data_IF_330690105767
#
_entry.id   IF_330690105767
#
_cell.length_a   1.000
_cell.length_b   1.000
_cell.length_c   1.000
_cell.angle_alpha   90.00
_cell.angle_beta   90.00
_cell.angle_gamma   90.00
#
_symmetry.space_group_name_H-M   'P 1'
#
loop_
_entity.id
_entity.type
_entity.pdbx_description
1 polymer ?
#
# COMPACT_ATOMS: atom_id res chain seq x y z
N UNK A 1 -14.70 16.56 -21.57
CA UNK A 1 -14.60 15.50 -20.19
C UNK A 1 -15.69 15.74 -19.06
N UNK A 2 -16.41 15.35 -18.92
CA UNK A 2 -17.24 15.13 -17.85
C UNK A 2 -16.51 15.30 -16.27
N UNK A 3 -16.86 16.24 -15.37
CA UNK A 3 -15.86 16.16 -14.18
C UNK A 3 -16.65 14.75 -13.89
N UNK A 4 -15.90 13.99 -12.81
CA UNK A 4 -16.88 13.02 -13.02
C UNK A 4 -15.54 13.11 -10.95
N UNK A 5 -16.59 12.55 -9.85
CA UNK A 5 -16.49 12.27 -8.39
C UNK A 5 -16.23 10.83 -8.16
N UNK A 6 -14.83 10.40 -7.15
CA UNK A 6 -14.26 9.28 -7.53
C UNK A 6 -13.54 9.13 -6.25
N UNK A 7 -14.04 7.88 -5.57
CA UNK A 7 -13.77 7.46 -4.02
C UNK A 7 -12.17 6.94 -4.25
N UNK A 8 -11.30 7.43 -3.69
CA UNK A 8 -10.51 6.93 -3.50
C UNK A 8 -10.24 6.03 -2.11
N UNK A 9 -9.90 4.38 -2.18
CA UNK A 9 -10.68 3.33 -1.00
C UNK A 9 -8.89 3.39 -0.60
N UNK A 10 -7.66 3.45 -1.13
CA UNK A 10 -5.95 3.45 -0.63
C UNK A 10 -6.04 4.05 0.71
N UNK A 11 -5.26 3.83 1.37
CA UNK A 11 -4.40 4.61 2.59
C UNK A 11 -4.29 6.08 1.84
N UNK A 12 -4.59 6.81 2.68
CA UNK A 12 -4.19 8.30 2.09
C UNK A 12 -3.28 8.97 1.61
N UNK A 13 -1.88 8.30 2.44
CA UNK A 13 -0.81 8.89 1.76
C UNK A 13 -0.52 8.38 0.35
N UNK A 14 -0.43 7.21 -0.05
CA UNK A 14 -0.68 6.65 -1.33
C UNK A 14 -2.22 6.83 -2.53
N UNK A 15 -3.19 7.94 -1.05
CA UNK A 15 -4.09 8.09 -2.78
C UNK A 15 -4.10 9.55 -2.68
N UNK A 16 -2.84 10.25 -2.29
CA UNK A 16 -2.05 11.59 -2.18
C UNK A 16 -1.86 12.05 -3.91
N UNK A 17 -1.19 10.70 -4.46
CA UNK A 17 -0.36 10.65 -6.22
C UNK A 17 -1.67 10.44 -6.67
N UNK A 18 -2.67 9.40 -6.65
CA UNK A 18 -3.55 9.24 -7.25
C UNK A 18 -4.55 10.57 -7.48
N UNK A 19 -4.40 11.34 -6.49
CA UNK A 19 -5.67 12.11 -6.49
C UNK A 19 -5.07 13.32 -7.26
N UNK A 20 -3.80 13.94 -7.05
CA UNK A 20 -3.58 14.73 -7.74
C UNK A 20 -2.91 14.75 -9.37
N UNK A 21 -3.67 13.17 -9.55
CA UNK A 21 -2.83 12.70 -11.09
C UNK A 21 -4.91 12.65 -11.91
N UNK A 22 -5.71 12.62 -10.56
CA UNK A 22 -7.40 12.54 -11.17
C UNK A 22 -7.50 13.67 -11.52
N UNK A 23 -6.99 14.77 -10.55
CA UNK A 23 -7.37 16.45 -10.57
C UNK A 23 -6.73 16.88 -11.69
N UNK A 24 -5.35 16.88 -12.06
CA UNK A 24 -4.65 17.26 -13.53
C UNK A 24 -5.68 16.44 -14.72
N UNK A 25 -6.60 15.39 -14.47
CA UNK A 25 -7.53 15.06 -16.03
C UNK A 25 -8.79 15.73 -16.00
N UNK A 26 -9.06 16.55 -14.31
CA UNK A 26 -10.54 17.24 -14.50
C UNK A 26 -11.44 16.73 -13.66
N UNK A 27 -10.75 15.56 -12.68
CA UNK A 27 -12.23 14.62 -12.10
C UNK A 27 -11.71 15.05 -10.81
N UNK A 28 -12.86 15.27 -9.67
CA UNK A 28 -12.72 15.15 -8.18
C UNK A 28 -12.68 14.00 -7.35
N UNK A 29 -11.28 13.76 -6.58
CA UNK A 29 -10.74 12.53 -5.95
C UNK A 29 -11.64 13.13 -4.69
N UNK A 30 -12.43 11.87 -3.91
CA UNK A 30 -12.64 11.84 -2.62
C UNK A 30 -11.97 10.55 -2.15
N UNK A 31 -11.40 11.20 -0.72
CA UNK A 31 -10.21 10.60 -0.02
C UNK A 31 -11.53 9.71 1.12
N UNK A 32 -11.84 8.07 0.87
CA UNK A 32 -12.43 7.07 1.52
C UNK A 32 -11.74 6.12 1.61
N UNK A 33 -10.45 6.22 2.56
CA UNK A 33 -9.44 4.88 2.65
C UNK A 33 -9.93 4.00 3.94
N UNK A 34 -10.49 2.79 3.40
CA UNK A 34 -10.98 1.37 4.05
C UNK A 34 -9.56 0.72 4.41
N UNK A 35 -8.09 0.97 4.27
CA UNK A 35 -7.57 0.69 5.03
C UNK A 35 -6.83 1.66 6.29
N UNK A 36 -6.54 1.95 7.32
CA UNK A 36 -5.55 3.18 7.92
C UNK A 36 -4.23 2.20 8.68
N UNK A 37 -3.01 3.03 8.48
CA UNK A 37 -2.31 2.69 8.71
C UNK A 37 -1.34 2.96 9.95
N UNK A 38 -1.45 2.34 10.75
CA UNK A 38 -0.92 2.27 12.68
C UNK A 38 -0.44 1.84 12.63
N UNK A 39 1.05 2.74 13.12
CA UNK A 39 2.25 2.47 13.75
C UNK A 39 2.78 2.00 14.92
N UNK A 40 3.19 0.81 15.28
CA UNK A 40 3.70 0.53 15.99
C UNK A 40 4.60 1.60 17.39
N UNK A 41 4.84 2.76 18.05
CA UNK A 41 5.47 3.32 18.19
C UNK A 41 7.24 2.61 18.81
N UNK A 42 7.03 1.90 19.72
CA UNK A 42 7.78 1.24 20.65
C UNK A 42 8.02 -0.35 20.05
N UNK A 43 7.96 -0.75 19.04
CA UNK A 43 7.94 -1.90 18.22
C UNK A 43 9.70 -2.49 18.79
N UNK A 44 9.96 -3.44 19.94
CA UNK A 44 11.22 -3.71 20.03
C UNK A 44 11.60 -4.18 19.31
N UNK A 45 12.83 -3.64 18.81
CA UNK A 45 14.26 -3.83 17.85
C UNK A 45 15.30 -4.34 18.33
N UNK A 46 15.69 -5.52 18.67
CA UNK A 46 17.05 -5.91 18.95
C UNK A 46 18.20 -4.74 18.97
N UNK A 47 18.97 -5.34 20.29
CA UNK A 47 20.23 -4.20 20.06
C UNK A 47 21.16 -4.69 18.64
N UNK A 48 20.96 -5.73 18.12
CA UNK A 48 21.80 -6.34 17.07
C UNK A 48 23.04 -7.04 17.10
N UNK A 49 24.05 -6.68 16.68
CA UNK A 49 24.43 -5.76 15.59
C UNK A 49 23.49 -6.46 14.55
N UNK A 50 23.38 -6.04 13.06
CA UNK A 50 22.68 -5.71 11.11
C UNK A 50 23.74 -5.18 10.84
N UNK A 51 23.25 -5.84 9.64
CA UNK A 51 24.48 -5.78 8.58
C UNK A 51 23.90 -4.61 7.85
N UNK A 52 22.44 -4.58 7.94
CA UNK A 52 21.54 -3.57 7.29
C UNK A 52 20.39 -3.36 7.45
N UNK A 53 19.32 -2.54 7.04
CA UNK A 53 17.74 -2.68 6.82
C UNK A 53 17.11 -3.01 5.85
N UNK A 54 16.07 -4.18 6.17
CA UNK A 54 15.30 -4.46 4.85
C UNK A 54 13.80 -3.58 4.68
N UNK A 55 13.89 -2.95 3.48
CA UNK A 55 12.23 -2.33 3.86
C UNK A 55 11.15 -3.26 2.28
N UNK A 56 10.29 -3.45 2.82
CA UNK A 56 9.39 -4.25 1.54
C UNK A 56 8.11 -2.67 1.04
N UNK A 57 7.96 -1.79 2.22
CA UNK A 57 7.39 -1.07 1.91
C UNK A 57 7.00 0.65 2.77
N UNK A 58 6.91 1.84 2.09
CA UNK A 58 7.49 2.88 2.53
C UNK A 58 6.53 3.35 4.13
N UNK A 59 5.46 2.67 4.58
CA UNK A 59 4.86 2.59 5.77
C UNK A 59 5.72 2.39 6.40
N UNK A 60 6.93 1.29 6.34
CA UNK A 60 8.06 0.66 7.70
C UNK A 60 8.58 1.79 7.54
N UNK A 61 9.30 2.83 6.57
CA UNK A 61 10.34 3.57 6.54
C UNK A 61 9.58 4.91 7.51
N UNK A 62 8.31 5.36 7.32
CA UNK A 62 7.44 6.47 8.04
C UNK A 62 7.17 5.56 9.40
N UNK A 63 7.39 4.49 9.77
CA UNK A 63 6.90 4.08 10.95
C UNK A 63 8.33 4.63 11.62
N UNK A 64 9.76 4.03 10.77
CA UNK A 64 11.18 4.49 11.81
C UNK A 64 11.53 5.83 12.45
N UNK A 65 10.75 6.57 11.24
CA UNK A 65 11.13 7.88 11.53
C UNK A 65 10.41 8.56 12.44
N UNK A 66 9.72 7.75 13.23
CA UNK A 66 9.29 8.69 14.73
C UNK A 66 9.68 7.49 15.31
N UNK A 67 10.40 6.46 15.32
CA UNK A 67 10.82 5.33 16.76
C UNK A 67 11.97 6.06 17.29
N UNK A 68 12.01 5.15 18.34
CA UNK A 68 12.96 5.92 19.62
C UNK A 68 14.42 5.62 19.26
N UNK A 69 14.52 4.35 18.55
CA UNK A 69 15.76 3.26 17.83
C UNK A 69 15.71 4.02 16.36
N UNK A 70 16.12 5.28 16.10
CA UNK A 70 15.74 5.47 14.65
C UNK A 70 17.11 6.09 14.62
N UNK A 71 17.64 6.79 15.49
CA UNK A 71 19.48 7.11 14.63
C UNK A 71 20.14 5.68 14.76
N UNK A 72 20.01 4.52 15.69
CA UNK A 72 20.65 3.54 15.27
C UNK A 72 20.20 2.99 13.89
N UNK A 73 19.33 2.79 13.80
CA UNK A 73 18.46 2.29 12.57
C UNK A 73 18.87 2.83 11.17
N UNK A 74 18.52 3.97 10.75
CA UNK A 74 18.77 4.91 9.57
C UNK A 74 20.54 5.13 9.54
N UNK A 75 21.13 4.83 10.25
CA UNK A 75 22.58 4.65 10.29
C UNK A 75 23.13 3.52 9.42
N UNK A 76 22.56 2.49 9.29
CA UNK A 76 22.66 1.29 8.46
C UNK A 76 22.37 1.31 6.76
N UNK A 77 23.20 0.53 6.30
CA UNK A 77 22.70 0.47 5.08
C UNK A 77 20.90 0.43 4.80
N UNK A 78 20.30 0.79 3.83
CA UNK A 78 18.59 0.14 3.51
C UNK A 78 18.21 -0.41 1.98
N UNK A 79 18.48 -1.65 2.57
CA UNK A 79 17.84 -2.27 1.10
C UNK A 79 15.78 -2.15 1.14
N UNK A 80 15.75 -1.61 -0.39
CA UNK A 80 14.73 -1.65 -0.37
C UNK A 80 13.95 -1.73 -2.00
N UNK A 81 12.49 -2.61 -1.83
CA UNK A 81 11.90 -3.12 -3.02
C UNK A 81 11.74 -2.30 -4.33
N UNK A 82 11.27 -0.90 -4.08
CA UNK A 82 11.03 -0.46 -5.33
C UNK A 82 11.19 1.31 -5.06
N UNK A 83 11.53 2.19 -5.90
CA UNK A 83 11.88 3.64 -5.90
C UNK A 83 10.97 4.53 -4.89
N UNK A 84 9.91 3.87 -4.81
CA UNK A 84 8.92 4.90 -3.53
C UNK A 84 9.47 4.67 -2.50
N UNK A 85 9.50 2.89 -1.74
CA UNK A 85 9.70 2.34 -0.45
C UNK A 85 11.05 3.67 -0.74
N UNK A 86 12.30 3.53 -1.46
CA UNK A 86 13.44 4.18 -1.40
C UNK A 86 12.97 5.39 -1.24
N UNK A 87 12.40 6.58 -2.03
CA UNK A 87 12.47 7.44 -1.47
C UNK A 87 11.81 7.92 -0.03
N UNK A 88 11.13 7.21 0.41
CA UNK A 88 10.55 7.20 1.88
C UNK A 88 11.96 6.75 3.02
N UNK A 89 12.62 6.10 2.43
CA UNK A 89 13.59 5.48 3.18
C UNK A 89 14.14 6.92 3.60
N UNK A 90 14.86 7.32 2.88
CA UNK A 90 16.00 8.81 2.39
C UNK A 90 15.02 9.75 2.95
N UNK A 91 13.89 9.79 3.16
CA UNK A 91 12.73 10.89 3.90
C UNK A 91 12.91 10.49 5.88
N UNK A 92 12.74 9.23 5.97
CA UNK A 92 13.23 8.91 7.07
C UNK A 92 14.46 9.17 7.49
N UNK A 93 15.65 9.29 6.83
CA UNK A 93 17.47 9.89 7.30
C UNK A 93 18.04 8.89 6.93
N UNK A 94 17.52 7.68 5.88
CA UNK A 94 18.81 6.72 5.54
C UNK A 94 19.25 7.10 4.68
N UNK A 95 20.78 7.53 4.96
CA UNK A 95 21.81 8.16 3.93
C UNK A 95 22.02 7.05 2.79
N UNK A 96 22.37 5.72 2.97
CA UNK A 96 22.82 4.64 1.82
C UNK A 96 21.37 4.05 1.73
N UNK A 97 20.60 4.21 0.25
CA UNK A 97 19.22 3.34 0.19
C UNK A 97 19.76 2.90 -1.46
N UNK A 98 19.61 1.22 -0.87
CA UNK A 98 19.59 0.86 -2.65
C UNK A 98 18.48 0.23 -2.95
N UNK A 99 17.90 0.55 -3.84
CA UNK A 99 16.67 -0.08 -4.53
C UNK A 99 16.62 -1.03 -5.95
N UNK A 100 15.94 -2.42 -5.59
CA UNK A 100 15.76 -3.11 -6.50
C UNK A 100 15.52 -2.54 -7.85
N UNK A 101 14.59 -1.96 -7.63
CA UNK A 101 13.54 -1.25 -8.94
C UNK A 101 12.46 -2.17 -9.37
N UNK A 102 12.63 -3.49 -8.96
CA UNK A 102 11.28 -4.35 -9.46
C UNK A 102 10.35 -5.07 -8.04
N UNK A 103 10.62 -6.09 -7.87
CA UNK A 103 9.75 -7.26 -6.83
C UNK A 103 10.81 -7.68 -6.02
N UNK A 104 9.59 -8.85 -5.02
CA UNK A 104 10.85 -9.32 -4.07
C UNK A 104 11.93 -10.04 -4.02
N UNK A 105 11.54 -10.73 -5.54
CA UNK A 105 12.89 -11.63 -6.03
C UNK A 105 13.89 -10.58 -6.22
N UNK A 106 14.01 -9.84 -7.12
CA UNK A 106 14.68 -8.74 -7.39
C UNK A 106 15.65 -8.18 -6.44
N UNK A 107 15.12 -7.85 -4.98
CA UNK A 107 15.33 -7.21 -4.35
C UNK A 107 16.15 -8.29 -3.46
N UNK A 108 15.81 -9.90 -3.15
CA UNK A 108 16.66 -10.85 -2.68
C UNK A 108 18.05 -11.06 -3.25
N UNK A 109 17.61 -10.66 -4.85
CA UNK A 109 18.99 -10.77 -5.78
C UNK A 109 19.91 -9.74 -5.32
N UNK A 110 19.44 -8.59 -5.23
CA UNK A 110 20.12 -7.56 -4.84
C UNK A 110 21.01 -7.76 -3.31
N UNK A 111 19.99 -8.49 -3.03
CA UNK A 111 20.70 -8.23 -1.20
C UNK A 111 21.35 -9.54 -1.01
N UNK A 112 21.84 -10.71 -1.74
CA UNK A 112 22.45 -11.75 -2.14
C UNK A 112 24.01 -11.09 -2.60
N UNK A 113 24.09 -10.64 -3.68
CA UNK A 113 25.45 -9.80 -4.41
C UNK A 113 25.66 -8.70 -3.20
N UNK A 114 25.54 -8.08 -2.26
CA UNK A 114 25.91 -7.09 -1.78
C UNK A 114 26.09 -7.61 0.01
N UNK A 115 25.41 -8.91 0.17
CA UNK A 115 25.40 -9.05 1.85
C UNK A 115 25.53 -10.66 1.91
N UNK A 116 25.64 -11.38 0.76
CA UNK A 116 25.68 -12.89 1.15
C UNK A 116 26.78 -13.23 1.89
N UNK A 117 26.62 -14.23 2.53
CA UNK A 117 27.42 -15.20 3.35
C UNK A 117 27.35 -15.16 4.81
N UNK A 118 28.45 -15.45 5.68
CA UNK A 118 28.00 -15.55 7.18
C UNK A 118 28.24 -13.92 7.47
N UNK A 119 27.34 -12.79 6.95
CA UNK A 119 27.02 -11.94 7.92
C UNK A 119 26.11 -11.75 8.93
N UNK A 120 26.06 -10.26 9.39
CA UNK A 120 25.25 -10.17 10.29
C UNK A 120 23.46 -10.43 9.82
N UNK A 121 22.74 -10.39 10.86
CA UNK A 121 21.51 -10.52 10.43
C UNK A 121 21.03 -9.20 10.23
N UNK A 122 19.88 -9.56 8.56
CA UNK A 122 19.40 -7.88 8.10
C UNK A 122 17.81 -7.58 8.88
N UNK A 123 18.02 -6.25 9.39
CA UNK A 123 16.88 -6.33 10.11
C UNK A 123 15.57 -5.73 9.07
N UNK A 124 14.67 -6.84 8.93
CA UNK A 124 13.62 -6.54 7.90
C UNK A 124 12.27 -5.95 9.10
N UNK A 125 12.09 -4.08 8.67
CA UNK A 125 11.22 -3.73 9.48
C UNK A 125 9.89 -4.04 8.62
N UNK A 126 9.19 -4.46 8.75
CA UNK A 126 7.51 -4.74 7.96
C UNK A 126 6.55 -4.72 8.60
N UNK A 127 4.97 -4.83 7.75
CA UNK A 127 3.56 -4.74 8.38
C UNK A 127 3.26 -5.77 9.28
N UNK A 128 2.38 -5.88 9.57
CA UNK A 128 2.10 -6.98 9.99
C UNK A 128 1.61 -8.18 9.22
N UNK A 129 0.65 -7.75 7.70
CA UNK A 129 0.30 -8.32 6.55
C UNK A 129 1.55 -8.12 5.50
N UNK A 130 1.89 -9.36 5.38
CA UNK A 130 3.02 -9.17 4.29
C UNK A 130 2.60 -10.38 2.97
N UNK A 131 2.76 -9.79 1.81
CA UNK A 131 2.74 -10.30 0.69
C UNK A 131 3.44 -11.32 0.47
N UNK A 132 4.61 -11.60 0.73
CA UNK A 132 5.85 -12.28 0.34
C UNK A 132 6.30 -13.13 1.55
N UNK A 133 6.56 -14.07 1.77
CA UNK A 133 8.15 -14.57 2.75
C UNK A 133 9.47 -14.17 2.58
N UNK A 134 10.19 -12.66 2.62
CA UNK A 134 11.47 -12.67 2.17
C UNK A 134 12.16 -13.37 3.05
N UNK A 135 11.92 -14.11 4.33
CA UNK A 135 13.26 -14.79 4.76
C UNK A 135 12.96 -16.35 4.10
N UNK A 136 12.23 -16.96 3.10
CA UNK A 136 12.06 -17.82 2.41
C UNK A 136 12.82 -17.30 0.79
N UNK A 137 12.64 -16.42 0.74
CA UNK A 137 13.69 -15.88 -0.37
C UNK A 137 14.99 -15.50 -0.68
N UNK A 138 15.32 -15.32 0.70
CA UNK A 138 16.94 -14.89 1.35
C UNK A 138 17.70 -16.15 1.80
N UNK A 139 16.95 -17.36 1.75
CA UNK A 139 17.47 -18.41 2.35
C UNK A 139 18.70 -18.87 0.99
N UNK A 140 18.04 -18.89 -0.01
CA UNK A 140 19.58 -19.62 -1.55
C UNK A 140 20.84 -18.64 -1.00
N UNK A 141 20.96 -17.41 -0.59
CA UNK A 141 22.12 -16.63 -0.51
C UNK A 141 22.45 -16.41 1.41
N UNK A 142 21.96 -16.94 2.04
CA UNK A 142 22.49 -17.28 2.97
C UNK A 142 22.40 -16.21 4.69
N UNK A 143 21.53 -15.67 3.73
CA UNK A 143 21.16 -13.73 4.46
C UNK A 143 19.88 -14.50 5.43
N UNK A 144 19.97 -14.11 6.74
CA UNK A 144 19.41 -14.67 7.85
C UNK A 144 18.58 -12.81 7.90
N UNK A 145 17.59 -12.80 8.49
CA UNK A 145 16.59 -11.48 8.65
C UNK A 145 16.12 -11.73 10.34
N UNK A 146 15.84 -10.74 10.71
CA UNK A 146 15.34 -10.48 12.42
C UNK A 146 14.15 -9.62 11.62
N UNK A 147 13.04 -10.47 12.10
CA UNK A 147 11.96 -9.45 11.14
C UNK A 147 10.98 -8.73 13.03
N UNK A 148 10.83 -7.48 12.80
CA UNK A 148 10.51 -6.44 13.54
C UNK A 148 8.82 -5.63 12.87
N UNK A 149 7.75 -6.03 13.06
CA UNK A 149 6.51 -5.56 13.11
C UNK A 149 6.68 -3.82 13.65
N UNK A 150 6.83 -2.99 12.62
CA UNK A 150 6.98 -1.73 13.01
C UNK A 150 5.29 -0.85 12.59
N UNK A 151 4.30 -1.41 11.58
CA UNK A 151 3.24 -0.77 11.66
C UNK A 151 2.09 -2.24 10.83
N UNK A 152 0.30 -1.67 11.23
CA UNK A 152 -0.35 -2.18 10.97
C UNK A 152 -1.17 -2.27 9.90
N UNK A 153 -2.12 -2.34 8.90
CA UNK A 153 -3.00 -1.97 8.27
C UNK A 153 -4.23 -2.30 8.99
N UNK A 154 -4.97 -1.19 9.42
CA UNK A 154 -6.22 -1.77 9.95
C UNK A 154 -7.79 -1.59 9.27
N UNK A 155 -8.40 -2.55 9.07
CA UNK A 155 -9.67 -2.32 8.38
C UNK A 155 -10.53 -0.96 9.22
N UNK A 156 -10.94 -0.23 8.28
CA UNK A 156 -12.04 0.39 8.44
C UNK A 156 -13.41 -0.27 8.81
N UNK A 157 -14.40 0.06 9.92
CA UNK A 157 -15.08 -0.58 9.99
C UNK A 157 -16.34 0.03 9.32
N UNK A 158 -16.79 1.63 8.81
CA UNK A 158 -17.44 1.90 8.29
C UNK A 158 -16.82 3.18 7.35
N UNK A 159 -17.20 4.33 6.19
CA UNK A 159 -16.51 5.09 6.01
C UNK A 159 -16.90 6.07 6.88
N UNK A 160 -16.68 7.26 6.58
CA UNK A 160 -16.26 8.75 7.48
C UNK A 160 -18.08 9.17 6.97
N UNK A 161 -18.84 9.37 8.21
CA UNK A 161 -20.54 9.98 7.98
C UNK A 161 -20.57 10.97 6.72
N UNK A 162 -19.67 11.75 6.22
CA UNK A 162 -20.24 12.56 5.00
C UNK A 162 -19.58 12.08 4.23
N UNK A 163 -19.01 11.05 3.34
CA UNK A 163 -18.66 10.40 2.74
C UNK A 163 -20.08 8.97 2.59
N UNK A 164 -20.42 8.36 3.58
CA UNK A 164 -21.30 7.62 3.82
C UNK A 164 -22.83 8.40 3.29
N UNK A 165 -22.76 9.73 4.17
CA UNK A 165 -24.11 10.21 3.20
C UNK A 165 -24.27 10.63 1.82
N UNK A 166 -22.92 10.90 1.31
CA UNK A 166 -22.62 11.50 -0.29
C UNK A 166 -23.00 10.29 -0.86
N UNK A 167 -22.58 8.80 -0.72
CA UNK A 167 -22.65 7.58 -1.18
C UNK A 167 -24.49 7.07 -0.92
N UNK A 168 -25.11 7.56 0.13
CA UNK A 168 -26.35 7.50 -0.24
C UNK A 168 -26.99 8.00 -1.16
N UNK A 169 -26.82 9.73 -1.46
CA UNK A 169 -26.89 10.09 -1.99
C UNK A 169 -26.82 10.08 -3.65
N UNK A 170 -25.97 9.20 -3.82
CA UNK A 170 -25.83 9.13 -5.04
C UNK A 170 -24.77 10.01 -5.40
N UNK A 171 -24.04 10.46 -4.97
CA UNK A 171 -22.81 12.25 -5.23
C UNK A 171 -22.01 11.54 -5.78
N UNK A 172 -21.56 9.77 -5.73
CA UNK A 172 -20.55 9.59 -6.66
C UNK A 172 -20.63 8.82 -8.22
N UNK A 173 -19.57 9.08 -9.01
CA UNK A 173 -19.90 8.03 -10.22
C UNK A 173 -19.04 7.10 -10.35
N UNK A 174 -18.02 6.98 -9.47
CA UNK A 174 -17.18 5.74 -9.10
C UNK A 174 -15.83 5.55 -7.92
N UNK A 175 -15.19 4.39 -8.52
CA UNK A 175 -14.60 4.35 -7.26
C UNK A 175 -13.36 3.31 -7.60
N UNK A 176 -11.97 3.55 -7.10
CA UNK A 176 -10.52 2.71 -7.46
C UNK A 176 -10.62 1.65 -6.18
N UNK A 177 -10.39 0.27 -6.95
CA UNK A 177 -9.82 -0.56 -6.12
C UNK A 177 -8.35 -1.16 -6.46
N UNK A 178 -7.19 -1.07 -5.71
CA UNK A 178 -6.10 -2.02 -5.75
C UNK A 178 -5.39 -3.05 -5.23
N UNK A 179 -6.47 -3.55 -4.32
CA UNK A 179 -6.46 -4.63 -3.80
C UNK A 179 -8.16 -5.47 -3.65
N UNK A 180 -7.72 -7.02 -3.27
CA UNK A 180 -9.15 -7.67 -3.21
C UNK A 180 -9.78 -7.54 -1.85
N UNK A 181 -8.81 -7.38 -0.98
CA UNK A 181 -8.49 -6.91 0.44
C UNK A 181 -9.35 -5.82 0.84
N UNK A 182 -8.72 -4.81 -0.10
CA UNK A 182 -9.84 -3.11 -0.01
C UNK A 182 -10.91 -2.81 -0.01
N UNK A 183 -10.92 -3.81 -1.20
CA UNK A 183 -12.15 -4.20 -2.04
C UNK A 183 -13.48 -4.66 -1.06
N UNK A 184 -12.85 -6.25 -0.21
CA UNK A 184 -14.22 -6.49 0.72
C UNK A 184 -14.20 -5.47 1.47
N UNK A 185 -13.36 -4.92 1.93
CA UNK A 185 -13.48 -3.93 3.05
C UNK A 185 -14.26 -2.51 2.79
N UNK A 186 -14.40 -2.24 1.26
CA UNK A 186 -15.27 -1.21 0.90
C UNK A 186 -16.59 -1.85 0.93
N UNK A 187 -16.60 -3.25 0.39
CA UNK A 187 -18.40 -4.04 0.44
C UNK A 187 -18.70 -3.92 2.35
N UNK A 188 -17.69 -4.46 2.69
CA UNK A 188 -18.50 -4.21 4.37
C UNK A 188 -19.16 -2.77 5.01
N UNK A 189 -17.68 -1.46 4.24
CA UNK A 189 -18.28 -0.60 4.69
C UNK A 189 -19.32 0.34 3.92
N UNK A 190 -19.48 -0.43 2.88
CA UNK A 190 -21.02 -0.37 1.73
C UNK A 190 -22.29 -0.45 2.41
N UNK A 191 -22.13 -1.72 2.83
CA UNK A 191 -22.92 -2.61 3.87
C UNK A 191 -23.51 -1.86 5.12
N UNK A 192 -22.37 -1.09 5.95
CA UNK A 192 -22.05 -0.84 6.84
C UNK A 192 -23.18 0.57 7.43
N UNK A 193 -22.84 0.95 5.72
CA UNK A 193 -23.79 2.55 5.64
C UNK A 193 -25.06 2.21 5.02
N UNK A 194 -25.70 0.94 4.64
CA UNK A 194 -26.83 0.53 4.17
C UNK A 194 -27.03 1.18 3.02
N UNK A 195 -25.85 1.22 1.94
CA UNK A 195 -25.66 1.67 0.78
C UNK A 195 -25.29 1.27 -0.73
N UNK A 196 -26.14 -0.05 -0.61
CA UNK A 196 -25.44 -1.31 -1.56
C UNK A 196 -25.85 -1.13 -2.49
N UNK A 197 -27.58 -0.60 -2.71
CA UNK A 197 -28.08 -0.04 -4.09
C UNK A 197 -27.47 0.91 -4.90
N UNK A 198 -26.67 1.75 -3.89
CA UNK A 198 -25.75 3.41 -4.26
C UNK A 198 -24.43 2.59 -4.57
N UNK A 199 -23.87 1.44 -4.00
CA UNK A 199 -22.73 1.38 -4.00
C UNK A 199 -22.61 0.19 -5.46
N UNK A 200 -23.78 -0.26 -5.74
CA UNK A 200 -23.38 -1.59 -6.85
C UNK A 200 -23.45 -0.61 -8.11
N UNK A 201 -24.26 0.77 -8.19
CA UNK A 201 -24.10 1.65 -9.09
C UNK A 201 -23.35 2.32 -10.27
N UNK A 202 -22.25 2.18 -9.10
CA UNK A 202 -20.64 3.29 -9.26
C UNK A 202 -20.06 2.25 -10.39
N UNK A 203 -18.83 3.03 -11.37
CA UNK A 203 -17.86 2.39 -12.05
C UNK A 203 -17.08 2.03 -10.77
N UNK A 204 -16.59 0.70 -11.07
CA UNK A 204 -15.15 0.24 -10.23
C UNK A 204 -14.41 -0.07 -11.44
N UNK A 205 -13.38 1.15 -11.20
CA UNK A 205 -12.34 0.93 -11.68
C UNK A 205 -11.29 0.23 -10.80
N UNK A 206 -11.17 -1.31 -11.51
CA UNK A 206 -9.99 -2.16 -10.29
C UNK A 206 -8.57 -2.61 -11.21
N UNK A 207 -7.82 -2.53 -10.37
CA UNK A 207 -6.11 -2.98 -10.71
C UNK A 207 -6.03 -4.36 -11.46
N UNK A 208 -6.97 -5.11 -10.61
CA UNK A 208 -6.78 -6.60 -11.88
C UNK A 208 -8.20 -6.93 -11.18
N UNK A 209 -8.32 -8.62 -11.89
CA UNK A 209 -9.48 -9.06 -11.95
C UNK A 209 -9.75 -9.74 -10.39
N UNK A 210 -8.50 -10.24 -9.19
CA UNK A 210 -8.73 -10.44 -8.27
C UNK A 210 -9.11 -9.31 -7.49
N UNK A 211 -8.56 -7.79 -7.63
CA UNK A 211 -9.45 -6.97 -6.99
C UNK A 211 -10.93 -6.82 -7.06
N UNK A 212 -11.46 -7.23 -8.38
CA UNK A 212 -12.93 -6.96 -8.41
C UNK A 212 -13.35 -8.15 -8.14
N UNK A 213 -13.24 -9.33 -7.60
CA UNK A 213 -14.13 -10.34 -7.10
C UNK A 213 -14.97 -10.06 -5.47
N UNK A 214 -14.47 -9.17 -4.66
CA UNK A 214 -15.43 -9.34 -3.84
C UNK A 214 -16.71 -8.46 -4.02
N UNK A 215 -16.89 -7.71 -5.24
CA UNK A 215 -17.91 -6.71 -5.67
C UNK A 215 -19.13 -7.38 -6.06
N UNK A 216 -19.01 -8.72 -6.32
CA UNK A 216 -20.10 -9.61 -6.20
C UNK A 216 -21.31 -9.91 -5.66
N UNK A 217 -20.90 -9.84 -3.96
CA UNK A 217 -21.63 -9.78 -3.05
C UNK A 217 -22.71 -8.05 -2.99
N UNK A 218 -22.09 -7.19 -3.48
CA UNK A 218 -23.51 -6.09 -4.11
C UNK A 218 -23.79 -6.08 -5.39
N UNK A 219 -23.90 -7.02 -6.29
CA UNK A 219 -24.51 -6.94 -7.52
C UNK A 219 -24.10 -5.64 -8.09
N UNK A 220 -22.26 -5.47 -8.44
CA UNK A 220 -22.02 -3.91 -8.72
C UNK A 220 -21.85 -4.29 -10.46
N UNK A 221 -22.77 -3.61 -11.16
CA UNK A 221 -23.16 -3.56 -12.43
C UNK A 221 -21.73 -3.37 -13.41
N UNK A 222 -20.93 -2.02 -12.99
CA UNK A 222 -20.17 -1.27 -13.91
C UNK A 222 -18.58 -1.98 -13.40
N UNK A 223 -17.63 -2.59 -13.61
CA UNK A 223 -16.64 -3.00 -13.26
C UNK A 223 -15.73 -2.83 -14.60
N UNK A 224 -14.48 -2.10 -14.63
CA UNK A 224 -13.52 -1.97 -15.45
C UNK A 224 -12.26 -2.63 -14.89
N UNK A 225 -11.74 -3.46 -15.29
CA UNK A 225 -10.45 -4.11 -14.95
C UNK A 225 -9.31 -3.55 -15.91
N UNK A 226 -7.91 -2.69 -14.96
CA UNK A 226 -6.88 -2.71 -15.70
C UNK A 226 -5.92 -3.85 -16.52
N UNK A 227 -5.58 -3.56 -17.56
CA UNK A 227 -4.52 -4.34 -18.73
C UNK A 227 -3.63 -4.52 -18.20
N UNK A 228 -2.88 -3.53 -17.41
CA UNK A 228 -1.82 -3.70 -16.41
C UNK A 228 -1.96 -3.35 -15.08
N UNK A 229 -0.87 -4.26 -13.80
CA UNK A 229 -1.50 -3.84 -12.65
C UNK A 229 0.18 -2.32 -12.15
N UNK A 230 -0.58 -1.67 -12.76
CA UNK A 230 0.28 -0.14 -11.91
C UNK A 230 -0.96 0.81 -12.35
N UNK A 231 -0.63 2.07 -11.88
CA UNK A 231 -0.95 2.93 -11.49
C UNK A 231 -1.14 4.14 -13.07
N UNK A 232 -0.72 3.76 -14.11
CA UNK A 232 -0.85 4.39 -15.19
C UNK A 232 -2.17 3.71 -16.10
N UNK A 233 -1.84 2.25 -16.23
CA UNK A 233 -2.94 1.15 -16.38
C UNK A 233 -4.24 2.03 -15.64
N UNK A 234 -4.51 1.98 -14.25
CA UNK A 234 -5.27 2.27 -14.01
C UNK A 234 -6.13 3.47 -13.67
N UNK A 235 -5.29 4.38 -14.46
CA UNK A 235 -5.95 6.15 -14.50
C UNK A 235 -6.14 6.19 -16.37
N UNK A 236 -5.95 5.10 -16.86
CA UNK A 236 -6.52 5.37 -18.43
C UNK A 236 -7.67 4.92 -18.12
N UNK A 237 -7.90 3.86 -17.88
CA UNK A 237 -9.85 3.11 -17.43
C UNK A 237 -10.56 4.40 -17.00
N UNK A 238 -10.08 5.06 -16.25
CA UNK A 238 -10.94 6.24 -15.96
C UNK A 238 -11.06 7.49 -17.03
N UNK A 239 -10.19 7.67 -17.84
CA UNK A 239 -9.88 8.81 -18.90
C UNK A 239 -10.31 8.11 -20.11
N UNK A 240 -10.99 6.56 -20.31
CA UNK A 240 -11.84 5.95 -21.14
C UNK A 240 -13.28 5.70 -20.96
N UNK A 241 -13.74 6.14 -19.94
CA UNK A 241 -14.88 5.74 -19.41
C UNK A 241 -15.54 7.43 -19.03
#
# INVERSE_FOLDING_TARGET
>A
MTDVRLLLTRPRFEAERTAAALRAMGHEPVFAPVLEIETIPNAAIGPGPYAAVLLTSGNAARAIAKHPDRERVVALDCFSVGPQTAAAARLAGFANVYSAGGDGGDLARLIGERQGGDSEPLLYLAGNDRARDMAAELVPYGVRLDLVVVYRARAAASFAPDVAAALKAGEFDGVLHYSRRSTAIFVDCVRAAGAEAAGARLTHFCLSARASEPLAAINAKSILVAQKMDESAMLALVSAS
#
